data_IF_744346390377
#
_entry.id   IF_744346390377
#
_cell.length_a   1.000
_cell.length_b   1.000
_cell.length_c   1.000
_cell.angle_alpha   90.00
_cell.angle_beta   90.00
_cell.angle_gamma   90.00
#
_symmetry.space_group_name_H-M   'P 1'
#
loop_
_entity.id
_entity.type
_entity.pdbx_description
1 polymer ?
#
# COMPACT_ATOMS: atom_id res chain seq x y z
N UNK A 1 15.76 33.60 -15.14
CA UNK A 1 14.46 33.17 -14.14
C UNK A 1 14.59 31.56 -13.86
N UNK A 2 14.78 31.60 -11.91
CA UNK A 2 14.38 30.78 -11.57
C UNK A 2 14.93 29.20 -12.16
N UNK A 3 16.29 28.85 -11.40
CA UNK A 3 16.87 27.83 -11.74
C UNK A 3 16.27 26.64 -10.20
N UNK A 4 15.77 25.77 -10.52
CA UNK A 4 16.00 24.92 -9.15
C UNK A 4 15.85 23.41 -10.05
N UNK A 5 16.55 22.84 -10.88
CA UNK A 5 16.61 21.44 -11.09
C UNK A 5 17.41 20.68 -9.89
N UNK A 6 16.69 20.46 -8.90
CA UNK A 6 16.97 19.78 -7.83
C UNK A 6 16.65 18.19 -8.52
N UNK A 7 17.85 17.31 -8.67
CA UNK A 7 17.31 15.97 -9.40
C UNK A 7 16.77 15.36 -7.58
N UNK A 8 15.64 14.85 -8.05
CA UNK A 8 15.29 13.68 -7.39
C UNK A 8 15.85 12.46 -6.88
N UNK A 9 16.50 11.96 -5.99
CA UNK A 9 17.18 11.53 -5.67
C UNK A 9 16.28 9.79 -5.40
N UNK A 10 15.97 9.20 -5.90
CA UNK A 10 15.05 7.84 -5.71
C UNK A 10 16.01 6.35 -5.26
N UNK A 11 16.07 6.66 -4.03
CA UNK A 11 16.23 5.37 -3.57
C UNK A 11 15.48 4.42 -3.46
N UNK A 12 15.88 3.17 -3.74
CA UNK A 12 14.98 2.00 -3.43
C UNK A 12 16.04 0.97 -2.79
N UNK A 13 15.41 0.47 -1.82
CA UNK A 13 16.09 -0.57 -0.64
C UNK A 13 15.09 -1.75 -0.76
N UNK A 14 15.59 -2.68 -1.30
CA UNK A 14 15.06 -4.02 -1.15
C UNK A 14 15.46 -4.78 0.07
N UNK A 15 14.67 -6.05 0.33
CA UNK A 15 14.75 -6.44 2.00
C UNK A 15 15.32 -5.84 3.31
N UNK A 16 14.23 -4.37 3.01
CA UNK A 16 15.56 -3.00 4.01
C UNK A 16 15.78 -3.09 5.93
N UNK A 17 16.99 -2.75 5.53
CA UNK A 17 17.30 -2.26 7.18
C UNK A 17 17.61 -0.26 6.97
N UNK A 18 16.55 -0.13 5.82
CA UNK A 18 16.41 1.51 5.42
C UNK A 18 16.54 2.21 6.73
N UNK A 19 15.49 2.03 7.49
CA UNK A 19 15.67 2.75 8.93
C UNK A 19 16.27 2.53 10.03
N UNK A 20 16.73 3.55 10.54
CA UNK A 20 17.85 3.36 11.93
C UNK A 20 16.78 2.65 12.74
N UNK A 21 17.53 1.51 13.66
CA UNK A 21 16.92 0.95 14.57
C UNK A 21 16.26 2.22 15.83
N UNK A 22 16.91 3.08 15.83
CA UNK A 22 16.35 3.82 17.06
C UNK A 22 15.47 4.81 16.51
N UNK A 23 15.11 5.09 15.05
CA UNK A 23 14.15 5.82 14.82
C UNK A 23 12.66 5.39 14.25
N UNK A 24 13.06 3.98 14.09
CA UNK A 24 11.96 2.98 13.35
C UNK A 24 10.76 3.29 14.20
N UNK A 25 10.34 3.17 15.27
CA UNK A 25 9.43 3.21 15.96
C UNK A 25 8.18 4.03 16.36
N UNK A 26 8.87 5.56 15.59
CA UNK A 26 7.76 6.54 15.38
C UNK A 26 7.84 7.29 13.96
N UNK A 27 8.47 6.92 12.77
CA UNK A 27 8.00 7.11 11.88
C UNK A 27 7.02 7.16 10.92
N UNK A 28 6.02 8.20 10.62
CA UNK A 28 5.29 8.07 10.16
C UNK A 28 5.48 8.16 8.74
N UNK A 29 4.51 7.83 7.60
CA UNK A 29 4.83 7.46 6.32
C UNK A 29 3.43 6.80 6.00
N UNK A 30 3.32 5.88 4.60
CA UNK A 30 2.46 5.29 3.80
C UNK A 30 2.92 4.19 3.23
N UNK A 31 1.89 3.39 3.16
CA UNK A 31 2.44 2.06 2.71
C UNK A 31 1.60 1.32 1.55
N UNK A 32 2.08 0.58 0.41
CA UNK A 32 1.16 -0.04 -0.51
C UNK A 32 1.65 -2.04 0.06
N UNK A 33 0.69 -2.10 0.19
CA UNK A 33 0.41 -3.31 0.11
C UNK A 33 -0.02 -4.27 -1.43
N UNK A 34 0.75 -5.09 -1.66
CA UNK A 34 0.52 -6.34 -3.21
C UNK A 34 0.11 -7.72 -1.83
N UNK A 35 -1.38 -8.17 -2.66
CA UNK A 35 -1.69 -9.24 -2.00
C UNK A 35 -2.14 -10.25 -3.05
N UNK A 36 -2.46 -11.35 -2.43
CA UNK A 36 -2.85 -12.35 -3.55
C UNK A 36 -3.85 -13.19 -2.91
N UNK A 37 -5.31 -13.29 -3.46
CA UNK A 37 -6.30 -14.06 -3.57
C UNK A 37 -5.95 -15.41 -4.65
N UNK A 38 -6.28 -16.64 -3.76
CA UNK A 38 -5.78 -17.48 -4.51
C UNK A 38 -7.50 -18.14 -5.09
N UNK A 39 -8.63 -17.63 -4.06
CA UNK A 39 -9.60 -18.46 -4.81
C UNK A 39 -11.32 -17.09 -4.44
N UNK A 40 -12.04 -17.19 -5.65
CA UNK A 40 -13.17 -15.86 -5.33
C UNK A 40 -13.64 -16.14 -4.03
N UNK A 41 -14.04 -14.62 -3.34
CA UNK A 41 -14.72 -14.61 -2.71
C UNK A 41 -16.12 -14.03 -2.56
N UNK A 42 -17.21 -14.89 -2.54
CA UNK A 42 -18.48 -13.96 -3.19
C UNK A 42 -19.16 -13.78 -1.60
N UNK A 43 -20.17 -12.71 -1.69
CA UNK A 43 -20.84 -12.18 -0.37
C UNK A 43 -20.14 -11.82 0.55
N UNK A 44 -18.99 -11.16 0.44
CA UNK A 44 -18.01 -10.86 1.54
C UNK A 44 -18.43 -9.53 2.01
N UNK A 45 -18.47 -9.89 3.55
CA UNK A 45 -19.05 -8.59 4.30
C UNK A 45 -17.37 -8.23 5.17
N UNK A 46 -17.08 -6.54 5.19
CA UNK A 46 -16.50 -5.73 5.00
C UNK A 46 -17.06 -5.18 6.50
N UNK A 47 -16.96 -5.33 7.77
CA UNK A 47 -17.55 -4.32 8.27
C UNK A 47 -19.15 -3.43 8.16
N UNK A 48 -18.56 -1.62 8.25
CA UNK A 48 -19.71 -1.08 7.87
C UNK A 48 -19.81 -0.53 6.41
N UNK A 49 -18.72 -1.52 5.92
CA UNK A 49 -18.49 -0.93 4.67
C UNK A 49 -19.61 -1.37 3.24
N UNK A 50 -19.94 -2.41 3.60
CA UNK A 50 -20.93 -3.46 3.22
C UNK A 50 -20.82 -4.97 2.54
N UNK A 51 -21.41 -5.57 1.68
CA UNK A 51 -20.96 -7.20 1.21
C UNK A 51 -20.20 -6.40 -0.41
N UNK A 52 -19.23 -7.31 -0.76
CA UNK A 52 -18.55 -7.24 -2.20
C UNK A 52 -18.16 -8.69 -2.62
N UNK A 53 -18.07 -8.98 -3.80
CA UNK A 53 -17.49 -10.13 -4.20
C UNK A 53 -16.23 -9.87 -4.84
N UNK A 54 -14.98 -10.78 -4.67
CA UNK A 54 -13.61 -10.33 -4.54
C UNK A 54 -13.06 -12.06 -5.70
N UNK A 55 -12.95 -11.41 -7.09
CA UNK A 55 -11.83 -12.54 -7.90
C UNK A 55 -10.84 -12.73 -7.47
N UNK A 56 -10.46 -13.84 -7.64
CA UNK A 56 -8.70 -14.46 -7.51
C UNK A 56 -7.77 -13.49 -8.12
N UNK A 57 -6.78 -13.20 -7.57
CA UNK A 57 -5.97 -11.97 -8.25
C UNK A 57 -5.12 -11.56 -7.70
N UNK A 58 -5.03 -10.32 -8.32
CA UNK A 58 -3.86 -9.65 -7.09
C UNK A 58 -4.29 -8.30 -6.49
N UNK A 59 -4.03 -7.83 -5.24
CA UNK A 59 -5.12 -6.98 -4.95
C UNK A 59 -3.92 -5.77 -4.41
N UNK A 60 -4.43 -4.43 -4.70
CA UNK A 60 -3.02 -3.58 -4.39
C UNK A 60 -3.90 -2.27 -3.10
N UNK A 61 -3.22 -2.15 -2.05
CA UNK A 61 -3.81 -1.50 -0.81
C UNK A 61 -3.03 0.10 -0.57
N UNK A 62 -3.09 0.49 -0.55
CA UNK A 62 -3.07 2.30 -0.52
C UNK A 62 -3.13 2.26 1.42
N UNK A 63 -2.29 2.71 2.33
CA UNK A 63 -2.68 2.98 3.52
C UNK A 63 -1.69 3.78 3.89
N UNK A 64 -1.76 4.20 5.37
CA UNK A 64 -1.02 5.48 5.89
C UNK A 64 -0.70 4.98 7.34
N UNK A 65 0.00 5.33 7.90
CA UNK A 65 0.58 5.13 9.17
C UNK A 65 0.88 6.13 10.28
N UNK A 66 -0.38 7.08 10.44
CA UNK A 66 0.18 8.58 10.98
C UNK A 66 -0.08 8.25 12.32
N UNK A 67 -0.64 7.08 12.98
CA UNK A 67 -0.53 7.21 14.66
C UNK A 67 0.77 7.19 15.11
N UNK A 68 0.74 6.66 16.54
CA UNK A 68 1.51 6.89 17.37
C UNK A 68 2.43 5.98 17.35
N UNK A 69 2.17 4.52 16.96
CA UNK A 69 3.30 3.49 16.35
C UNK A 69 3.71 3.53 14.83
N UNK A 70 3.52 4.34 13.97
CA UNK A 70 4.15 4.68 13.06
C UNK A 70 3.94 3.40 11.92
N UNK A 71 4.53 3.97 11.00
CA UNK A 71 4.77 2.90 9.77
C UNK A 71 5.10 1.46 9.81
N UNK A 72 6.30 1.45 10.99
CA UNK A 72 6.79 0.05 11.34
C UNK A 72 5.95 -0.80 11.95
N UNK A 73 5.21 -0.26 12.96
CA UNK A 73 3.83 -0.87 13.67
C UNK A 73 2.88 -1.38 12.94
N UNK A 74 2.54 -0.28 12.05
CA UNK A 74 1.54 -0.62 11.03
C UNK A 74 2.01 -1.98 9.90
N UNK A 75 3.14 -2.01 9.29
CA UNK A 75 3.95 -2.91 8.56
C UNK A 75 3.35 -4.56 9.36
N UNK A 76 4.40 -4.03 10.86
CA UNK A 76 3.81 -5.74 11.75
C UNK A 76 2.63 -6.17 11.81
N UNK A 77 1.66 -4.97 12.10
CA UNK A 77 0.30 -5.89 11.99
C UNK A 77 0.04 -6.15 10.55
N UNK A 78 0.17 -5.96 9.46
CA UNK A 78 -0.40 -6.49 7.98
C UNK A 78 0.62 -7.38 8.12
N UNK A 79 1.49 -8.05 8.08
CA UNK A 79 2.14 -9.39 8.55
C UNK A 79 1.56 -10.51 9.56
N UNK A 80 1.24 -9.91 10.48
CA UNK A 80 0.50 -10.74 11.34
C UNK A 80 -1.12 -11.66 11.13
N UNK A 81 -1.14 -12.54 11.28
CA UNK A 81 -1.94 -13.93 11.44
C UNK A 81 -2.22 -14.43 12.62
N UNK A 82 -3.20 -15.25 12.76
CA UNK A 82 -4.77 -14.46 12.26
C UNK A 82 -4.32 -13.08 12.84
N UNK A 83 -5.72 -12.21 13.21
CA UNK A 83 -5.86 -10.92 13.57
C UNK A 83 -6.71 -10.88 14.56
N UNK A 84 -6.37 -9.97 15.53
CA UNK A 84 -6.71 -10.53 17.12
C UNK A 84 -8.28 -9.99 16.68
N UNK A 85 -8.26 -8.66 16.13
CA UNK A 85 -9.35 -7.79 15.61
C UNK A 85 -9.32 -7.27 14.40
N UNK A 86 -10.54 -7.23 13.89
CA UNK A 86 -10.20 -6.42 12.06
C UNK A 86 -10.88 -5.27 12.90
N UNK A 87 -10.00 -3.56 12.37
CA UNK A 87 -10.03 -2.36 12.33
C UNK A 87 -10.15 -2.20 11.42
N UNK A 88 -9.38 -2.16 10.26
CA UNK A 88 -9.81 -1.38 9.13
C UNK A 88 -9.96 -2.80 7.87
N UNK A 89 -10.57 -2.21 7.02
CA UNK A 89 -11.16 -2.99 6.19
C UNK A 89 -10.15 -3.57 5.09
N UNK A 90 -8.98 -3.22 5.26
CA UNK A 90 -7.90 -4.45 4.94
C UNK A 90 -7.55 -5.46 5.59
N UNK A 91 -8.49 -5.82 7.18
CA UNK A 91 -8.21 -6.35 7.69
C UNK A 91 -8.90 -7.57 7.14
N UNK A 92 -9.94 -7.45 6.65
CA UNK A 92 -11.15 -8.22 6.52
C UNK A 92 -10.47 -9.40 5.33
N UNK A 93 -10.11 -8.51 4.41
CA UNK A 93 -9.34 -9.00 2.86
C UNK A 93 -7.76 -9.49 3.28
N UNK A 94 -7.49 -8.94 4.70
CA UNK A 94 -6.30 -9.77 4.84
C UNK A 94 -5.92 -11.16 5.52
N UNK A 95 -7.27 -11.51 6.08
CA UNK A 95 -7.51 -12.98 6.75
C UNK A 95 -7.59 -14.19 5.21
N UNK A 96 -7.88 -13.31 3.94
CA UNK A 96 -8.05 -14.63 3.00
C UNK A 96 -6.97 -14.15 1.75
N UNK A 97 -6.54 -13.39 1.97
CA UNK A 97 -5.44 -12.51 0.76
C UNK A 97 -3.94 -12.42 1.53
N UNK A 98 -3.13 -13.78 0.44
CA UNK A 98 -1.39 -13.85 0.93
C UNK A 98 -1.13 -12.56 0.85
N UNK A 99 0.28 -12.26 1.70
CA UNK A 99 0.47 -10.72 1.75
C UNK A 99 1.74 -11.12 0.88
N UNK A 100 2.54 -10.62 -0.47
CA UNK A 100 3.38 -10.80 -1.30
C UNK A 100 4.55 -10.00 -1.08
N UNK A 101 4.09 -8.55 -0.85
CA UNK A 101 4.98 -7.26 -0.68
C UNK A 101 4.72 -5.92 -0.26
N UNK A 102 5.32 -5.40 0.47
CA UNK A 102 5.17 -4.52 0.97
C UNK A 102 6.24 -3.23 0.59
N UNK A 103 5.41 -2.27 -0.03
CA UNK A 103 6.01 -1.42 -0.52
C UNK A 103 6.17 0.34 0.99
N UNK A 104 6.99 0.57 1.11
CA UNK A 104 6.91 1.78 2.36
C UNK A 104 7.83 2.86 2.35
N UNK A 105 6.91 4.30 2.53
CA UNK A 105 7.67 5.41 2.57
C UNK A 105 7.96 5.60 3.61
N UNK A 106 8.80 6.10 4.60
CA UNK A 106 8.46 6.90 5.74
C UNK A 106 8.76 8.30 5.47
N UNK A 107 7.81 9.23 5.80
CA UNK A 107 7.40 10.28 5.68
C UNK A 107 6.61 11.14 6.57
N UNK A 108 6.38 12.05 6.91
CA UNK A 108 5.64 13.21 7.00
C UNK A 108 4.35 13.31 6.51
N UNK A 109 5.21 13.55 5.20
CA UNK A 109 4.50 14.15 4.14
C UNK A 109 3.00 12.97 4.15
N UNK A 110 1.78 13.96 4.15
CA UNK A 110 0.61 12.53 3.76
C UNK A 110 0.12 12.49 1.98
N UNK A 111 1.01 11.25 1.64
CA UNK A 111 1.05 10.67 0.19
C UNK A 111 -0.08 10.07 -0.04
N UNK A 112 -0.57 9.35 1.01
CA UNK A 112 -1.37 8.68 0.83
C UNK A 112 -2.83 8.03 -0.73
N UNK A 113 -3.33 9.86 -0.77
CA UNK A 113 -4.46 10.20 -1.53
C UNK A 113 -3.40 10.19 -2.71
N UNK A 114 -2.48 10.64 -2.83
CA UNK A 114 -1.65 11.25 -4.33
C UNK A 114 -1.05 9.94 -4.56
N UNK A 115 -1.03 8.27 -3.80
CA UNK A 115 -1.13 7.19 -4.24
C UNK A 115 -2.21 6.31 -4.99
N UNK A 116 -3.24 6.44 -3.95
CA UNK A 116 -4.47 6.35 -4.27
C UNK A 116 -5.22 6.85 -5.65
N UNK A 117 -4.66 8.21 -5.96
CA UNK A 117 -5.25 8.65 -7.32
C UNK A 117 -4.40 8.17 -8.43
N UNK A 118 -2.87 7.93 -8.16
CA UNK A 118 -2.15 7.82 -9.51
C UNK A 118 -2.42 5.91 -9.30
N UNK A 119 -2.74 5.38 -8.65
CA UNK A 119 -3.43 3.93 -9.19
C UNK A 119 -4.49 3.58 -9.77
N UNK A 120 -5.03 4.61 -9.30
CA UNK A 120 -6.72 4.71 -9.99
C UNK A 120 -6.74 5.13 -11.06
N UNK A 121 -5.67 5.70 -11.77
CA UNK A 121 -5.07 6.19 -13.40
C UNK A 121 -4.48 5.11 -14.14
N UNK A 122 -3.73 4.20 -13.52
CA UNK A 122 -3.22 3.44 -13.75
C UNK A 122 -3.35 2.00 -14.72
N UNK A 123 -3.08 1.96 -16.12
CA UNK A 123 -3.97 1.10 -17.00
C UNK A 123 -3.22 -0.59 -16.24
N UNK A 124 -4.80 -1.00 -16.55
CA UNK A 124 -4.88 -2.49 -16.20
C UNK A 124 -5.40 -3.10 -14.50
N UNK A 125 -5.29 -1.80 -13.63
CA UNK A 125 -6.18 -1.76 -12.07
C UNK A 125 -7.50 -1.32 -12.70
N UNK A 126 -8.05 -1.84 -11.43
CA UNK A 126 -9.48 -1.64 -11.68
C UNK A 126 -9.88 -1.39 -10.14
N UNK A 127 -10.94 -0.79 -10.09
CA UNK A 127 -11.60 -0.66 -8.37
C UNK A 127 -12.43 -1.59 -7.88
N UNK A 128 -12.10 -2.96 -7.11
CA UNK A 128 -13.24 -4.08 -7.04
C UNK A 128 -14.16 -3.49 -5.72
N UNK A 129 -13.71 -2.79 -4.87
CA UNK A 129 -15.09 -2.32 -3.78
C UNK A 129 -14.61 -0.40 -3.39
N UNK A 130 -15.68 0.10 -4.23
CA UNK A 130 -15.56 1.68 -4.13
C UNK A 130 -16.31 1.88 -2.51
N UNK A 131 -15.05 3.01 -2.48
CA UNK A 131 -15.25 3.21 -0.67
C UNK A 131 -13.92 2.43 0.12
N UNK A 132 -13.11 1.64 -0.06
CA UNK A 132 -12.63 0.68 0.33
C UNK A 132 -11.24 1.55 0.95
N UNK A 133 -11.09 1.74 2.11
CA UNK A 133 -10.42 2.63 2.73
C UNK A 133 -10.16 3.74 2.70
N UNK A 134 -11.83 4.25 2.23
CA UNK A 134 -11.31 5.98 1.90
C UNK A 134 -13.03 6.54 3.05
N UNK A 135 -13.05 5.77 3.85
CA UNK A 135 -13.93 6.57 5.03
C UNK A 135 -13.27 7.99 5.15
N UNK A 136 -12.41 8.33 5.19
CA UNK A 136 -11.70 10.15 5.72
C UNK A 136 -10.81 10.43 4.36
N UNK A 137 -11.40 9.80 3.29
CA UNK A 137 -10.47 10.45 2.18
C UNK A 137 -11.53 10.65 1.29
N UNK A 138 -11.50 11.49 -0.13
CA UNK A 138 -12.10 12.13 -1.25
C UNK A 138 -11.68 10.37 -2.60
N UNK A 139 -10.80 10.07 -2.18
CA UNK A 139 -10.75 8.80 -3.34
C UNK A 139 -11.59 7.73 -3.33
N UNK A 140 -11.96 7.31 -4.73
CA UNK A 140 -13.02 6.79 -4.88
C UNK A 140 -12.49 5.27 -4.22
N UNK A 141 -11.45 4.86 -4.01
CA UNK A 141 -11.39 3.58 -2.93
C UNK A 141 -9.55 3.71 -2.93
N UNK A 142 -9.34 3.32 -1.58
CA UNK A 142 -7.66 2.67 -1.32
C UNK A 142 -7.26 1.06 -1.73
N UNK A 143 -8.03 0.28 -2.60
CA UNK A 143 -8.18 -0.94 -2.62
C UNK A 143 -8.46 -1.08 -4.39
N UNK A 144 -7.37 -1.64 -5.20
CA UNK A 144 -7.31 -1.85 -6.14
C UNK A 144 -7.06 -3.13 -6.94
N UNK A 145 -7.29 -4.07 -8.05
CA UNK A 145 -7.22 -5.29 -8.32
C UNK A 145 -6.68 -5.02 -10.11
N UNK A 146 -6.15 -6.52 -10.18
CA UNK A 146 -5.71 -6.84 -11.32
C UNK A 146 -5.77 -8.37 -11.66
N UNK A 147 -5.95 -8.90 -12.77
CA UNK A 147 -5.92 -10.66 -12.24
C UNK A 147 -4.76 -11.10 -12.53
N UNK A 148 -3.65 -10.39 -12.75
CA UNK A 148 -2.19 -11.08 -13.05
C UNK A 148 -1.42 -10.08 -12.20
N UNK A 149 -0.07 -11.02 -12.42
CA UNK A 149 0.97 -10.32 -10.84
C UNK A 149 1.20 -8.51 -11.50
N UNK A 150 1.18 -7.94 -10.88
CA UNK A 150 1.26 -5.91 -10.86
C UNK A 150 2.41 -5.79 -11.97
N UNK A 151 2.82 -4.81 -12.77
CA UNK A 151 3.69 -4.68 -13.35
C UNK A 151 4.64 -3.46 -12.61
N UNK A 152 5.89 -4.30 -11.72
CA UNK A 152 6.22 -3.37 -10.92
C UNK A 152 6.87 -2.08 -11.37
N UNK A 153 7.75 -2.01 -12.61
CA UNK A 153 8.41 -0.78 -13.32
C UNK A 153 6.77 0.30 -13.03
N UNK A 154 5.51 -0.01 -13.77
CA UNK A 154 4.35 0.60 -13.60
C UNK A 154 3.74 1.50 -11.85
N UNK A 155 3.89 0.21 -11.36
CA UNK A 155 3.65 1.19 -10.22
C UNK A 155 4.51 2.06 -10.04
N UNK A 156 5.74 2.16 -9.76
CA UNK A 156 6.95 2.72 -9.37
C UNK A 156 6.72 4.02 -10.02
N UNK A 157 6.61 4.54 -11.14
CA UNK A 157 6.73 5.56 -12.46
C UNK A 157 5.47 5.78 -11.90
N UNK A 158 4.84 5.24 -11.36
CA UNK A 158 2.97 5.90 -11.01
C UNK A 158 3.21 6.70 -9.26
N UNK A 159 3.70 6.19 -8.81
CA UNK A 159 3.98 6.37 -7.35
C UNK A 159 4.95 7.48 -7.25
N UNK A 160 6.03 7.32 -7.41
CA UNK A 160 7.26 8.21 -7.43
C UNK A 160 6.85 9.87 -8.49
N UNK A 161 6.37 9.91 -9.34
CA UNK A 161 5.98 10.46 -10.55
C UNK A 161 4.43 11.14 -9.03
N UNK A 162 3.69 10.94 -8.75
CA UNK A 162 2.74 11.08 -7.73
C UNK A 162 3.65 12.39 -6.72
N UNK A 163 4.23 11.45 -6.06
CA UNK A 163 5.04 12.02 -5.07
C UNK A 163 6.04 13.41 -5.52
N UNK A 164 6.58 12.89 -6.49
CA UNK A 164 7.71 14.26 -6.94
C UNK A 164 6.73 15.03 -7.40
N UNK A 165 5.50 15.43 -7.60
CA UNK A 165 4.44 16.40 -8.42
C UNK A 165 4.08 17.06 -7.01
N UNK A 166 3.82 16.26 -5.64
CA UNK A 166 3.45 16.90 -4.33
C UNK A 166 4.59 17.16 -3.43
N UNK A 167 5.71 17.81 -4.44
CA UNK A 167 6.96 18.44 -3.88
C UNK A 167 7.49 17.75 -3.25
N UNK A 168 7.61 16.45 -2.97
CA UNK A 168 8.32 15.54 -2.04
C UNK A 168 9.73 15.33 -2.59
N UNK A 169 10.99 15.78 -2.07
CA UNK A 169 12.18 14.99 -2.08
C UNK A 169 13.26 14.39 -1.41
N UNK A 170 14.32 13.43 -2.49
CA UNK A 170 14.66 12.75 -1.86
C UNK A 170 13.79 11.48 -0.71
N UNK A 171 12.82 10.67 -1.84
CA UNK A 171 11.97 9.79 -1.74
C UNK A 171 12.70 7.57 -1.38
N UNK A 172 12.47 7.37 -0.41
CA UNK A 172 13.73 6.19 0.02
C UNK A 172 12.20 5.11 -0.01
N UNK A 173 11.92 4.27 -1.11
CA UNK A 173 10.62 2.98 -1.17
C UNK A 173 11.24 1.60 -0.59
N UNK A 174 10.84 1.44 0.65
CA UNK A 174 11.72 0.45 1.25
C UNK A 174 11.03 -0.78 0.47
N UNK A 175 11.29 -1.78 0.32
CA UNK A 175 10.28 -3.08 -0.24
C UNK A 175 10.51 -4.44 0.42
N UNK A 176 9.84 -4.73 0.70
CA UNK A 176 10.42 -5.94 1.83
C UNK A 176 8.96 -7.03 0.59
N UNK A 177 9.49 -7.78 0.10
CA UNK A 177 9.16 -9.37 -0.22
C UNK A 177 9.40 -10.62 0.68
N UNK A 178 7.75 -11.24 0.75
CA UNK A 178 7.63 -12.50 1.37
C UNK A 178 7.05 -13.66 0.32
N UNK A 179 6.92 -13.43 -0.91
CA UNK A 179 6.84 -14.35 -1.81
C UNK A 179 7.58 -15.55 -1.48
N UNK A 180 8.93 -15.66 -1.26
CA UNK A 180 9.72 -17.08 -0.94
C UNK A 180 8.93 -17.54 0.46
N UNK A 181 8.21 -16.69 1.53
CA UNK A 181 7.41 -17.89 2.28
C UNK A 181 6.59 -18.48 2.55
N UNK A 182 6.13 -17.56 1.58
CA UNK A 182 4.70 -18.15 0.82
C UNK A 182 4.85 -19.84 -0.35
N UNK A 183 5.39 -19.83 -0.97
CA UNK A 183 5.88 -21.02 -1.85
C UNK A 183 6.30 -22.49 -1.05
N UNK A 184 6.49 -21.98 -0.06
CA UNK A 184 7.05 -23.40 1.27
C UNK A 184 5.90 -23.91 1.87
#
# INVERSE_FOLDING_TARGET
MALLTGAVSRILLYNGHAWPASTRERLKGIYLLILRLDADLADFAIGRLGCYCFTAGYYLYVGSAFGSGGITARLAHHQHRPKPRLHWHIDYLREHAALLEVWGIATPARLERCWAHALALTPGLSIPAPGFGASDSDAASHLFYTPGPPARDQLMLALLGCAEQAGATNLAIDIRDYQAAIDR
#
